data_IF_534888310803
#
_entry.id   IF_534888310803
#
_cell.length_a   1.000
_cell.length_b   1.000
_cell.length_c   1.000
_cell.angle_alpha   90.00
_cell.angle_beta   90.00
_cell.angle_gamma   90.00
#
_symmetry.space_group_name_H-M   'P 1'
#
loop_
_entity.id
_entity.type
_entity.pdbx_description
1 polymer ?
#
# COMPACT_ATOMS: atom_id res chain seq x y z
N UNK A 1 -18.44 -7.11 44.41
CA UNK A 1 -16.76 -7.22 45.31
C UNK A 1 -15.96 -7.36 43.84
N UNK A 2 -15.90 -6.09 43.52
CA UNK A 2 -15.01 -5.06 42.99
C UNK A 2 -12.92 -5.79 42.64
N UNK A 3 -12.99 -5.95 42.06
CA UNK A 3 -11.46 -5.94 42.14
C UNK A 3 -10.77 -5.48 40.39
N UNK A 4 -10.62 -4.21 40.77
CA UNK A 4 -9.85 -3.07 39.94
C UNK A 4 -8.23 -3.83 39.59
N UNK A 5 -8.11 -3.84 38.65
CA UNK A 5 -6.43 -4.27 38.18
C UNK A 5 -6.36 -2.87 37.69
N UNK A 6 -5.20 -1.90 38.47
CA UNK A 6 -4.42 -1.22 37.66
C UNK A 6 -3.40 -1.23 37.23
N UNK A 7 -2.80 -1.12 35.60
CA UNK A 7 -1.91 -0.86 35.17
C UNK A 7 -0.23 -0.28 36.08
N UNK A 8 0.49 -1.12 36.55
CA UNK A 8 1.59 -0.21 37.05
C UNK A 8 2.70 0.65 36.17
N UNK A 9 2.59 1.83 35.93
CA UNK A 9 3.67 2.72 36.25
C UNK A 9 4.61 2.50 36.09
N UNK A 10 5.54 1.94 35.78
CA UNK A 10 6.77 1.56 35.50
C UNK A 10 8.14 3.23 35.50
N UNK A 11 7.61 4.15 36.12
CA UNK A 11 8.83 5.45 36.19
C UNK A 11 10.65 4.65 36.32
N UNK A 12 11.01 5.03 35.74
CA UNK A 12 12.36 4.85 35.22
C UNK A 12 12.98 5.55 36.30
N UNK A 13 14.19 5.82 36.46
CA UNK A 13 15.38 6.87 37.54
C UNK A 13 15.81 7.90 37.23
N UNK A 14 15.50 8.78 37.99
CA UNK A 14 16.83 10.15 37.94
C UNK A 14 17.94 10.01 37.80
N UNK A 15 18.48 10.68 36.64
CA UNK A 15 20.17 10.94 36.81
C UNK A 15 20.54 11.67 37.80
N UNK A 16 21.83 11.21 38.31
CA UNK A 16 22.93 12.28 38.75
C UNK A 16 24.35 11.42 39.04
N UNK A 17 25.35 12.09 37.94
CA UNK A 17 26.65 11.61 37.99
C UNK A 17 27.59 12.12 36.57
N UNK A 18 27.76 13.50 37.19
CA UNK A 18 28.48 13.71 35.54
C UNK A 18 30.12 12.95 35.86
N UNK A 19 30.49 12.27 34.58
CA UNK A 19 32.14 12.15 34.30
C UNK A 19 31.95 12.70 32.69
N UNK A 20 33.08 13.35 32.60
CA UNK A 20 33.71 13.31 31.15
C UNK A 20 34.33 12.20 30.57
N UNK A 21 33.89 11.15 29.63
CA UNK A 21 34.46 10.26 28.96
C UNK A 21 33.75 10.02 27.52
N UNK A 22 34.69 10.34 26.80
CA UNK A 22 34.41 10.10 25.02
C UNK A 22 34.10 8.82 24.80
N UNK A 23 33.45 7.66 25.64
CA UNK A 23 33.08 6.52 24.88
C UNK A 23 31.58 6.80 24.88
N UNK A 24 31.24 5.98 23.32
CA UNK A 24 29.86 5.86 22.20
C UNK A 24 28.85 4.97 23.14
N UNK A 25 29.03 4.68 24.64
CA UNK A 25 27.83 4.12 25.41
C UNK A 25 26.69 4.80 25.69
N UNK A 26 25.75 4.44 24.53
CA UNK A 26 24.42 4.41 24.41
C UNK A 26 23.97 5.45 22.87
N UNK A 27 24.79 5.32 21.78
CA UNK A 27 24.00 5.91 20.88
C UNK A 27 22.82 5.09 20.14
N UNK A 28 21.88 5.68 19.41
CA UNK A 28 20.35 5.81 19.28
C UNK A 28 19.69 6.19 17.86
N UNK A 29 19.23 4.78 17.67
CA UNK A 29 18.83 5.59 15.87
C UNK A 29 17.45 5.16 15.77
N UNK A 30 16.50 5.99 15.64
CA UNK A 30 15.43 5.98 15.46
C UNK A 30 14.40 6.06 14.35
N UNK A 31 13.66 4.67 14.01
CA UNK A 31 12.37 4.64 12.82
C UNK A 31 11.19 5.23 13.40
N UNK A 32 10.29 6.24 12.71
CA UNK A 32 9.09 6.24 13.18
C UNK A 32 8.00 5.73 12.86
N UNK A 33 7.20 5.04 12.97
CA UNK A 33 6.62 3.70 12.63
C UNK A 33 4.60 4.93 12.47
N UNK A 34 4.59 5.40 11.67
CA UNK A 34 3.24 6.30 11.25
C UNK A 34 2.03 5.15 10.77
N UNK A 35 1.43 4.37 11.82
CA UNK A 35 0.49 3.56 11.63
C UNK A 35 -0.95 3.99 11.98
N UNK A 36 -2.27 3.72 11.70
CA UNK A 36 -3.67 3.19 12.34
C UNK A 36 -3.39 2.48 13.53
N UNK A 37 -3.28 3.19 14.24
CA UNK A 37 -3.35 2.28 15.50
C UNK A 37 -5.10 2.09 16.29
N UNK A 38 -5.79 3.10 15.78
CA UNK A 38 -7.19 3.46 15.97
C UNK A 38 -7.91 3.44 14.91
N UNK A 39 -9.11 3.52 14.45
CA UNK A 39 -10.10 3.81 13.70
C UNK A 39 -10.87 2.53 12.68
N UNK A 40 -10.75 2.68 11.66
CA UNK A 40 -11.34 1.31 10.68
C UNK A 40 -9.91 1.06 10.56
N UNK A 41 -9.11 1.27 10.06
CA UNK A 41 -8.00 0.27 10.21
C UNK A 41 -7.23 -0.05 11.37
N UNK A 42 -7.19 0.25 12.10
CA UNK A 42 -7.00 -0.94 13.50
C UNK A 42 -5.76 -1.95 12.96
N UNK A 43 -6.72 -2.71 12.43
CA UNK A 43 -6.01 -3.92 12.66
C UNK A 43 -5.48 -4.28 11.61
N UNK A 44 -5.02 -3.39 10.40
CA UNK A 44 -3.52 -3.30 9.57
C UNK A 44 -2.79 -2.42 10.52
N UNK A 45 -3.11 -1.73 11.43
CA UNK A 45 -1.68 -1.13 11.96
C UNK A 45 -1.16 -1.39 12.76
N UNK A 46 -1.72 -3.24 13.52
CA UNK A 46 -1.47 -3.87 14.49
C UNK A 46 -0.61 -5.06 13.66
N UNK A 47 -0.75 -5.38 12.43
CA UNK A 47 -0.21 -6.22 11.48
C UNK A 47 1.06 -5.70 10.74
N UNK A 48 0.60 -4.48 10.61
CA UNK A 48 2.10 -3.39 10.18
C UNK A 48 3.34 -3.35 11.18
N UNK A 49 2.66 -3.05 12.15
CA UNK A 49 3.93 -3.05 13.46
C UNK A 49 4.15 -4.51 13.83
N UNK A 50 3.76 -5.00 13.19
CA UNK A 50 4.33 -6.61 13.60
C UNK A 50 5.29 -7.30 13.27
N UNK A 51 5.35 -6.64 11.31
CA UNK A 51 6.15 -6.87 11.14
C UNK A 51 7.42 -5.75 10.98
N UNK A 52 7.16 -4.44 11.05
CA UNK A 52 8.56 -3.70 11.96
C UNK A 52 9.17 -4.41 12.98
N UNK A 53 8.80 -5.17 13.85
CA UNK A 53 9.16 -5.68 15.26
C UNK A 53 9.85 -6.70 14.34
N UNK A 54 9.11 -7.96 13.70
CA UNK A 54 9.84 -8.68 13.27
C UNK A 54 11.18 -8.34 12.32
N UNK A 55 11.05 -7.59 11.29
CA UNK A 55 12.11 -6.79 10.46
C UNK A 55 13.59 -6.55 11.81
N UNK A 56 13.25 -6.04 12.84
CA UNK A 56 14.21 -5.45 13.62
C UNK A 56 14.21 -6.30 14.80
N UNK A 57 13.85 -7.06 15.21
CA UNK A 57 14.05 -8.38 15.92
C UNK A 57 15.34 -9.32 14.54
N UNK A 58 14.60 -9.60 13.61
CA UNK A 58 15.98 -10.18 12.42
C UNK A 58 17.32 -9.86 12.10
N UNK A 59 16.82 -8.36 12.33
CA UNK A 59 18.24 -7.47 12.07
C UNK A 59 19.09 -7.55 13.34
N UNK A 60 18.41 -7.47 14.19
CA UNK A 60 19.27 -7.46 15.81
C UNK A 60 20.10 -8.83 15.97
N UNK A 61 19.38 -9.77 15.45
CA UNK A 61 19.62 -11.30 15.23
C UNK A 61 21.11 -11.57 14.49
N UNK A 62 20.72 -10.70 13.54
CA UNK A 62 21.84 -10.85 11.90
C UNK A 62 22.99 -10.02 12.50
N UNK A 63 23.01 -9.39 13.48
CA UNK A 63 24.02 -8.59 14.05
C UNK A 63 24.62 -7.66 13.95
N UNK A 64 23.42 -6.56 12.73
CA UNK A 64 23.84 -5.16 12.58
C UNK A 64 23.92 -3.96 13.72
N UNK A 65 22.65 -3.95 14.97
CA UNK A 65 22.85 -3.25 16.02
C UNK A 65 24.41 -3.34 16.34
N UNK A 66 25.13 -4.95 16.64
CA UNK A 66 26.22 -4.93 17.11
C UNK A 66 27.47 -4.20 16.29
N UNK A 67 27.23 -4.42 14.85
CA UNK A 67 28.22 -3.90 14.34
C UNK A 67 27.98 -2.79 13.89
N UNK A 68 27.13 -2.13 14.14
CA UNK A 68 26.95 -0.37 14.30
C UNK A 68 27.27 0.33 15.44
N UNK A 69 26.65 -0.74 16.61
CA UNK A 69 27.13 -0.10 18.28
C UNK A 69 25.92 0.87 18.67
N UNK A 70 25.02 1.02 18.02
CA UNK A 70 23.93 1.59 17.81
C UNK A 70 22.63 1.21 18.21
N UNK A 71 22.14 1.18 19.04
CA UNK A 71 20.77 0.66 19.35
C UNK A 71 20.00 1.29 18.21
N UNK A 72 19.14 0.48 17.56
CA UNK A 72 17.75 0.30 16.66
C UNK A 72 16.74 0.59 17.80
N UNK A 73 15.41 1.77 17.48
CA UNK A 73 14.37 2.14 18.13
C UNK A 73 13.14 2.66 17.26
N UNK A 74 12.45 1.99 17.68
CA UNK A 74 11.10 2.68 17.16
C UNK A 74 9.80 3.34 18.33
N UNK A 75 9.61 4.41 17.31
CA UNK A 75 8.64 5.61 17.94
C UNK A 75 7.33 5.20 17.29
N UNK A 76 5.93 5.08 18.01
CA UNK A 76 4.89 4.94 17.15
C UNK A 76 3.95 6.48 17.29
N UNK A 77 3.38 6.57 15.97
CA UNK A 77 2.53 7.46 15.72
C UNK A 77 1.12 7.28 15.18
N UNK A 78 0.23 7.47 15.69
CA UNK A 78 -1.02 7.12 15.54
C UNK A 78 -1.33 7.76 14.12
N UNK A 79 -1.85 7.19 13.00
CA UNK A 79 -2.58 7.88 11.75
C UNK A 79 -4.23 7.76 12.13
N UNK A 80 -4.91 7.17 12.85
CA UNK A 80 -6.34 6.82 12.62
C UNK A 80 -6.63 7.82 12.95
N UNK A 81 -6.71 9.14 13.69
CA UNK A 81 -7.13 10.43 13.79
C UNK A 81 -7.02 11.07 12.79
N UNK A 82 -6.19 11.27 11.75
CA UNK A 82 -6.35 11.88 10.36
C UNK A 82 -4.79 12.48 10.49
N UNK A 83 -4.77 13.04 8.83
CA UNK A 83 -3.36 13.59 8.79
C UNK A 83 -2.61 14.70 9.73
N UNK A 84 -3.89 15.56 9.99
CA UNK A 84 -3.28 16.97 11.32
C UNK A 84 -2.75 16.34 12.25
N UNK A 85 -3.09 15.58 12.84
CA UNK A 85 -2.69 14.74 14.26
C UNK A 85 -1.15 14.18 14.01
N UNK A 86 -1.30 13.41 12.97
CA UNK A 86 0.00 12.89 12.42
C UNK A 86 1.12 13.90 12.08
N UNK A 87 0.61 14.99 11.45
CA UNK A 87 2.06 16.63 11.15
C UNK A 87 2.28 16.80 12.56
N UNK A 88 1.55 17.09 13.53
CA UNK A 88 1.52 17.40 14.89
C UNK A 88 2.22 16.45 15.45
N UNK A 89 2.11 15.32 15.80
CA UNK A 89 2.68 14.69 16.42
C UNK A 89 4.53 14.60 15.97
N UNK A 90 4.73 14.53 14.17
CA UNK A 90 5.90 14.37 13.57
C UNK A 90 6.87 15.69 14.34
N UNK A 91 6.14 17.02 14.12
CA UNK A 91 6.77 18.15 14.61
C UNK A 91 7.28 17.89 15.89
N UNK A 92 6.86 17.34 17.01
CA UNK A 92 6.56 17.25 18.05
C UNK A 92 7.86 16.37 18.67
N UNK A 93 7.95 15.67 18.15
CA UNK A 93 9.04 14.44 17.64
C UNK A 93 10.46 15.00 17.32
N UNK A 94 10.23 15.91 15.99
CA UNK A 94 11.24 16.36 15.25
C UNK A 94 11.94 17.53 15.58
N UNK A 95 11.05 18.57 16.62
CA UNK A 95 11.30 19.68 16.65
C UNK A 95 12.10 19.46 18.35
N UNK A 96 12.02 18.12 18.82
CA UNK A 96 12.66 17.81 20.54
C UNK A 96 13.48 17.46 20.58
N UNK A 97 13.81 16.82 21.82
CA UNK A 97 15.43 16.63 22.06
C UNK A 97 16.28 15.76 21.50
N UNK A 98 15.05 14.70 21.01
CA UNK A 98 15.66 13.60 19.91
C UNK A 98 15.34 13.72 18.69
N UNK A 99 14.88 14.55 17.75
CA UNK A 99 14.73 14.87 16.37
C UNK A 99 16.01 14.96 15.76
N UNK A 100 17.21 14.72 16.40
CA UNK A 100 18.16 14.34 15.57
C UNK A 100 18.92 12.62 15.19
N UNK A 101 18.06 12.22 15.94
CA UNK A 101 18.20 10.60 16.73
C UNK A 101 17.27 10.25 14.97
N UNK A 102 16.16 10.43 14.50
CA UNK A 102 15.53 10.09 13.68
C UNK A 102 16.63 10.65 12.03
N UNK A 103 16.21 8.76 11.61
CA UNK A 103 16.39 8.61 10.41
C UNK A 103 15.51 8.02 9.43
N UNK A 104 14.59 7.79 9.69
CA UNK A 104 13.46 6.95 8.85
C UNK A 104 12.14 7.34 9.36
N UNK A 105 10.91 6.87 8.75
CA UNK A 105 10.04 6.89 8.86
C UNK A 105 9.34 5.70 8.32
N UNK A 106 8.35 5.37 8.75
CA UNK A 106 7.07 4.20 8.14
C UNK A 106 5.81 4.54 7.57
N UNK A 107 4.97 4.77 6.90
CA UNK A 107 4.03 5.29 6.69
C UNK A 107 2.83 4.67 5.79
N UNK A 108 1.96 4.20 6.92
CA UNK A 108 0.53 2.87 6.76
C UNK A 108 -0.24 3.70 6.24
N UNK A 109 -1.32 3.43 4.76
CA UNK A 109 -2.54 4.28 4.77
C UNK A 109 -2.20 5.49 4.40
N UNK A 110 -3.39 6.18 3.54
CA UNK A 110 -3.37 7.32 3.26
C UNK A 110 -2.94 8.58 4.35
N UNK A 111 -4.12 8.66 5.25
CA UNK A 111 -3.54 9.36 6.39
C UNK A 111 -2.23 9.71 6.93
N UNK A 112 -1.19 8.51 7.23
CA UNK A 112 -0.32 8.23 7.15
C UNK A 112 0.73 9.09 6.64
N UNK A 113 0.79 8.47 5.11
CA UNK A 113 1.26 8.76 4.44
C UNK A 113 1.18 10.68 4.28
N UNK A 114 -0.13 10.85 3.50
CA UNK A 114 -0.46 12.32 3.60
C UNK A 114 0.17 13.36 5.01
N UNK A 115 0.58 12.49 5.63
CA UNK A 115 0.90 13.40 7.27
C UNK A 115 2.39 13.43 6.92
N UNK A 116 2.65 12.13 6.61
CA UNK A 116 4.49 12.31 6.52
C UNK A 116 4.99 12.54 5.46
N UNK A 117 5.13 13.22 4.42
CA UNK A 117 5.06 13.26 2.95
C UNK A 117 6.10 14.83 3.08
N UNK A 118 5.01 15.75 3.47
CA UNK A 118 5.55 17.27 3.72
C UNK A 118 6.80 17.43 4.45
N UNK A 119 6.52 16.10 6.28
CA UNK A 119 7.21 16.84 7.37
C UNK A 119 8.55 15.48 6.76
N UNK A 120 8.21 14.57 5.55
CA UNK A 120 9.90 13.88 4.88
C UNK A 120 10.37 14.70 4.03
N UNK A 121 9.80 16.11 3.37
CA UNK A 121 10.99 16.74 2.52
C UNK A 121 11.14 17.85 3.49
N UNK A 122 10.50 18.14 4.45
CA UNK A 122 10.42 19.48 5.20
C UNK A 122 11.51 19.14 6.68
N UNK A 123 11.81 18.52 6.86
CA UNK A 123 13.39 17.91 7.71
C UNK A 123 13.95 16.76 6.75
N UNK A 124 14.23 16.36 5.78
CA UNK A 124 15.22 15.24 4.71
C UNK A 124 15.37 14.24 5.62
N UNK A 125 13.81 13.77 5.68
CA UNK A 125 13.91 12.29 5.82
C UNK A 125 13.84 11.09 5.38
N UNK A 126 14.56 10.41 5.38
CA UNK A 126 13.71 9.30 4.34
C UNK A 126 12.33 8.63 4.95
N UNK A 127 10.80 8.80 3.71
CA UNK A 127 9.74 8.02 4.52
C UNK A 127 10.07 6.60 3.43
N UNK A 128 9.44 5.70 4.11
CA UNK A 128 9.31 4.58 3.53
C UNK A 128 7.69 3.91 3.39
N UNK A 129 7.17 4.14 2.31
CA UNK A 129 5.22 4.42 2.29
C UNK A 129 5.03 2.60 1.77
N UNK A 130 4.29 1.78 2.62
CA UNK A 130 3.98 0.59 2.69
C UNK A 130 2.91 -0.25 2.02
N UNK A 131 1.99 0.79 2.30
CA UNK A 131 0.21 0.19 1.94
C UNK A 131 -0.61 1.12 1.83
N UNK A 132 -0.74 2.25 1.45
CA UNK A 132 -1.60 3.22 0.53
C UNK A 132 -1.52 3.11 -0.91
N UNK A 133 -0.11 3.15 -1.43
CA UNK A 133 0.35 3.94 -2.24
C UNK A 133 -0.36 4.31 -3.40
N UNK A 134 -1.40 4.98 -3.43
CA UNK A 134 -1.37 6.04 -3.51
C UNK A 134 0.14 7.04 -3.83
N UNK A 135 0.49 7.07 -4.81
CA UNK A 135 1.48 7.92 -5.20
C UNK A 135 1.98 9.49 -4.77
N UNK A 136 3.09 9.64 -4.74
CA UNK A 136 3.02 10.91 -3.70
C UNK A 136 2.69 12.24 -4.67
N UNK A 137 2.47 11.84 -5.67
CA UNK A 137 1.50 13.28 -6.70
C UNK A 137 -0.12 13.16 -6.41
N UNK A 138 -0.56 12.45 -5.61
CA UNK A 138 -1.61 12.35 -5.00
C UNK A 138 -2.11 13.61 -3.30
N UNK A 139 -0.72 13.72 -3.35
CA UNK A 139 -0.62 14.76 -1.99
C UNK A 139 0.22 16.09 -2.10
N UNK A 140 1.58 15.80 -2.93
CA UNK A 140 2.28 17.35 -3.26
C UNK A 140 2.76 17.52 -4.79
N UNK A 141 2.71 18.69 -5.30
CA UNK A 141 2.63 19.01 -6.51
C UNK A 141 5.00 18.63 -6.43
N UNK A 142 4.51 17.23 -7.58
CA UNK A 142 6.20 17.49 -7.83
C UNK A 142 6.88 18.48 -8.62
N UNK A 143 6.19 19.60 -9.07
CA UNK A 143 6.70 21.14 -9.57
C UNK A 143 7.17 22.01 -8.07
N UNK A 144 6.74 22.11 -7.02
CA UNK A 144 7.03 22.72 -5.57
C UNK A 144 8.48 22.08 -5.35
N UNK A 145 9.47 20.88 -6.04
CA UNK A 145 10.51 20.29 -5.14
C UNK A 145 11.43 19.67 -6.77
N UNK A 146 12.68 19.58 -5.79
CA UNK A 146 13.69 19.12 -6.87
C UNK A 146 13.79 17.32 -7.23
N UNK A 147 13.81 16.72 -7.56
CA UNK A 147 14.32 15.56 -7.77
C UNK A 147 15.05 15.51 -6.38
N UNK A 148 16.48 15.80 -6.01
CA UNK A 148 16.98 15.62 -5.08
C UNK A 148 16.08 15.40 -3.79
N UNK A 149 15.30 16.39 -3.53
CA UNK A 149 14.19 16.40 -2.34
C UNK A 149 13.03 15.28 -2.22
N UNK A 150 12.72 14.72 -3.85
CA UNK A 150 11.82 13.66 -3.81
C UNK A 150 12.42 12.22 -3.87
N UNK A 151 13.82 12.02 -3.51
CA UNK A 151 14.25 11.35 -3.55
C UNK A 151 13.89 10.65 -1.89
N UNK A 152 13.74 11.26 -0.97
CA UNK A 152 12.97 10.89 0.27
C UNK A 152 12.38 10.31 0.69
N UNK A 153 10.95 10.46 -0.81
CA UNK A 153 9.92 9.63 -0.47
C UNK A 153 9.79 8.31 -1.55
N UNK A 154 10.00 7.50 -0.68
CA UNK A 154 10.25 5.83 -1.46
C UNK A 154 8.28 5.32 -1.41
N UNK A 155 8.63 4.42 -1.95
CA UNK A 155 7.28 3.61 -2.08
C UNK A 155 8.10 1.97 -2.18
N UNK A 156 7.97 1.39 -0.95
CA UNK A 156 7.94 -0.59 -0.83
C UNK A 156 7.42 -1.22 -1.65
N UNK A 157 6.37 -0.49 -2.18
CA UNK A 157 5.05 -1.60 -2.56
C UNK A 157 4.54 -1.14 -3.73
N UNK A 158 3.97 -1.84 -4.70
CA UNK A 158 3.38 -1.54 -5.85
C UNK A 158 2.30 -0.73 -6.00
N UNK A 159 2.58 -0.08 -6.84
CA UNK A 159 1.77 1.64 -7.22
C UNK A 159 0.16 1.26 -7.33
N UNK A 160 -0.59 2.59 -6.95
CA UNK A 160 -2.14 2.25 -7.69
C UNK A 160 -2.57 2.41 -9.25
N UNK A 161 -1.36 3.53 -9.42
CA UNK A 161 -1.42 3.51 -10.94
C UNK A 161 -1.07 2.70 -11.89
N UNK A 162 -0.17 1.45 -11.70
CA UNK A 162 0.57 0.51 -12.12
C UNK A 162 -0.96 -0.28 -12.37
N UNK A 163 -1.70 -0.66 -11.20
CA UNK A 163 -3.13 -1.44 -11.34
C UNK A 163 -3.99 -0.60 -11.95
N UNK A 164 -4.19 0.47 -12.25
CA UNK A 164 -5.46 0.99 -13.17
C UNK A 164 -4.72 0.57 -14.42
N UNK A 165 -3.09 0.79 -14.85
CA UNK A 165 -2.78 0.74 -15.85
C UNK A 165 -3.36 -0.90 -16.44
N UNK A 166 -3.06 -1.53 -15.58
CA UNK A 166 -3.38 -3.32 -15.95
C UNK A 166 -4.34 -3.63 -15.98
N UNK A 167 -5.08 -2.67 -15.13
CA UNK A 167 -6.64 -2.50 -15.10
C UNK A 167 -7.63 -2.33 -16.67
N UNK A 168 -6.58 -1.29 -17.58
CA UNK A 168 -7.18 -1.08 -18.72
C UNK A 168 -6.48 -1.92 -19.81
N UNK A 169 -5.72 -2.74 -19.70
CA UNK A 169 -4.68 -3.24 -20.32
C UNK A 169 -5.84 -4.95 -20.53
N UNK A 170 -6.46 -5.42 -19.25
CA UNK A 170 -7.32 -6.02 -19.10
C UNK A 170 -8.70 -5.96 -19.90
N UNK A 171 -9.45 -4.80 -19.74
CA UNK A 171 -10.54 -4.09 -20.41
C UNK A 171 -10.18 -3.44 -21.45
N UNK A 172 -9.05 -3.93 -22.59
CA UNK A 172 -9.04 -3.74 -23.68
C UNK A 172 -8.46 -5.03 -24.11
N UNK A 173 -8.06 -6.32 -23.80
CA UNK A 173 -8.02 -7.62 -23.96
C UNK A 173 -9.36 -8.15 -24.20
N UNK A 174 -9.92 -8.02 -22.73
CA UNK A 174 -11.52 -8.90 -22.51
C UNK A 174 -12.34 -8.72 -23.48
N UNK A 175 -12.70 -7.06 -23.74
CA UNK A 175 -13.90 -6.34 -24.14
C UNK A 175 -13.33 -4.73 -25.10
N UNK A 176 -12.36 -5.68 -26.60
CA UNK A 176 -12.01 -5.15 -27.44
C UNK A 176 -12.10 -4.08 -28.31
N UNK A 177 -13.63 -4.24 -28.41
CA UNK A 177 -14.88 -3.87 -28.96
C UNK A 177 -15.87 -2.86 -28.28
N UNK A 178 -15.99 -3.37 -26.92
CA UNK A 178 -16.33 -3.10 -26.24
C UNK A 178 -17.10 -1.84 -25.83
N UNK A 179 -18.55 -1.07 -24.84
CA UNK A 179 -18.64 0.13 -24.40
C UNK A 179 -18.38 -0.36 -23.38
N UNK A 180 -17.45 0.67 -22.20
CA UNK A 180 -17.08 0.71 -21.28
C UNK A 180 -17.28 1.86 -20.21
N UNK A 181 -18.64 2.17 -19.38
CA UNK A 181 -18.71 3.03 -17.95
C UNK A 181 -17.43 3.10 -16.98
N UNK A 182 -17.13 4.45 -17.20
CA UNK A 182 -16.37 4.55 -15.83
C UNK A 182 -16.69 5.14 -14.52
N UNK A 183 -16.90 4.51 -13.22
CA UNK A 183 -17.68 4.97 -12.48
C UNK A 183 -16.67 5.09 -10.88
N UNK A 184 -16.54 6.50 -10.34
CA UNK A 184 -15.80 6.78 -9.46
C UNK A 184 -16.20 7.44 -8.40
N UNK A 185 -15.50 7.08 -7.00
CA UNK A 185 -16.03 7.85 -5.93
C UNK A 185 -15.57 9.51 -6.07
N UNK A 186 -15.79 10.36 -5.19
CA UNK A 186 -15.26 11.68 -4.90
C UNK A 186 -14.00 12.17 -4.60
N UNK A 187 -13.06 10.91 -3.66
CA UNK A 187 -11.70 11.17 -3.79
C UNK A 187 -10.70 11.80 -5.24
N UNK A 188 -9.74 12.57 -4.54
CA UNK A 188 -9.03 12.43 -5.72
C UNK A 188 -8.18 11.50 -6.05
N UNK A 189 -8.27 10.20 -5.45
CA UNK A 189 -7.59 9.09 -5.30
C UNK A 189 -8.41 8.32 -6.49
N UNK A 190 -9.79 8.31 -6.31
CA UNK A 190 -10.96 7.90 -7.62
C UNK A 190 -10.49 8.20 -8.47
N UNK A 191 -10.38 9.24 -8.78
CA UNK A 191 -10.37 10.48 -10.22
C UNK A 191 -8.87 10.01 -10.29
N UNK A 192 -7.81 10.01 -10.21
CA UNK A 192 -6.40 8.78 -10.24
C UNK A 192 -6.86 7.82 -11.07
N UNK A 193 -7.82 7.10 -10.36
CA UNK A 193 -7.46 5.60 -11.43
C UNK A 193 -8.17 5.79 -12.69
N UNK A 194 -9.41 6.61 -12.51
CA UNK A 194 -10.15 6.26 -13.67
C UNK A 194 -9.45 7.39 -14.92
N UNK A 195 -8.92 8.42 -14.50
CA UNK A 195 -7.73 9.30 -15.67
C UNK A 195 -6.92 8.14 -15.75
N UNK A 196 -5.90 7.87 -15.31
CA UNK A 196 -4.95 6.03 -16.11
C UNK A 196 -5.71 5.45 -16.97
N UNK A 197 -6.98 4.90 -16.44
CA UNK A 197 -7.72 3.93 -17.49
C UNK A 197 -7.78 4.49 -18.77
N UNK A 198 -8.36 5.50 -18.60
CA UNK A 198 -8.94 6.91 -20.14
C UNK A 198 -7.66 7.25 -20.29
N UNK A 199 -6.52 7.43 -20.37
CA UNK A 199 -5.38 7.73 -21.02
C UNK A 199 -4.57 6.42 -21.90
N UNK A 200 -4.87 5.13 -20.68
CA UNK A 200 -4.27 4.22 -21.14
C UNK A 200 -5.14 3.53 -22.16
N UNK A 201 -6.50 3.36 -22.44
CA UNK A 201 -7.20 2.77 -23.15
C UNK A 201 -7.07 3.70 -24.27
N UNK A 202 -6.84 5.33 -24.20
CA UNK A 202 -6.44 5.74 -25.48
C UNK A 202 -5.38 5.48 -26.26
N UNK A 203 -4.54 5.49 -25.33
CA UNK A 203 -2.71 5.39 -25.99
C UNK A 203 -2.38 3.72 -26.33
N UNK A 204 -3.28 2.97 -25.55
CA UNK A 204 -3.56 1.31 -26.30
C UNK A 204 -4.15 1.33 -27.58
N UNK A 205 -4.55 2.31 -28.21
CA UNK A 205 -5.65 2.40 -29.26
C UNK A 205 -6.85 1.34 -29.27
N UNK A 206 -7.50 1.52 -28.20
CA UNK A 206 -8.84 0.49 -27.32
C UNK A 206 -9.71 1.10 -28.65
N UNK A 207 -10.31 0.20 -29.62
CA UNK A 207 -11.28 0.01 -30.64
C UNK A 207 -12.90 0.14 -30.10
N UNK A 208 -13.12 -0.17 -28.37
CA UNK A 208 -14.64 0.23 -28.11
C UNK A 208 -14.99 1.91 -27.78
N UNK A 209 -15.71 1.90 -27.29
CA UNK A 209 -16.16 3.49 -26.76
C UNK A 209 -16.48 3.33 -25.37
N UNK A 210 -16.07 4.68 -24.80
CA UNK A 210 -15.86 4.86 -23.37
C UNK A 210 -17.35 6.03 -23.30
N UNK A 211 -18.18 5.54 -22.56
CA UNK A 211 -19.60 6.17 -22.37
C UNK A 211 -18.83 7.58 -21.73
N UNK A 212 -19.75 8.64 -22.49
CA UNK A 212 -19.75 10.45 -21.99
C UNK A 212 -20.41 10.38 -20.55
N UNK A 213 -20.26 10.81 -19.59
CA UNK A 213 -21.53 11.28 -18.84
C UNK A 213 -22.03 12.77 -19.40
N UNK A 214 -23.38 12.94 -18.79
CA UNK A 214 -23.60 14.02 -19.45
C UNK A 214 -23.73 14.79 -17.98
N UNK A 215 -23.67 14.52 -16.93
CA UNK A 215 -22.44 15.73 -15.86
C UNK A 215 -22.32 16.52 -16.09
N UNK A 216 -22.50 18.26 -16.13
CA UNK A 216 -21.57 19.28 -16.69
C UNK A 216 -20.32 19.71 -15.36
N UNK A 217 -21.01 18.98 -14.54
CA UNK A 217 -19.93 19.30 -12.54
C UNK A 217 -18.62 19.05 -12.83
N UNK A 218 -18.54 17.54 -13.57
CA UNK A 218 -17.42 16.96 -14.21
C UNK A 218 -16.08 17.76 -14.28
N UNK A 219 -16.71 18.32 -15.55
CA UNK A 219 -15.73 18.86 -16.41
C UNK A 219 -14.71 20.26 -15.75
N UNK A 220 -14.63 20.29 -14.45
CA UNK A 220 -14.26 21.61 -13.51
C UNK A 220 -12.72 21.44 -13.25
N UNK A 221 -11.96 20.40 -13.21
CA UNK A 221 -10.58 19.59 -12.40
C UNK A 221 -9.83 20.00 -13.96
N UNK A 222 -8.80 21.51 -13.37
CA UNK A 222 -8.06 22.34 -14.32
C UNK A 222 -7.37 21.60 -15.29
N UNK A 223 -7.16 20.07 -14.53
CA UNK A 223 -6.00 19.27 -15.49
C UNK A 223 -6.20 18.09 -15.79
N UNK A 224 -7.67 17.60 -16.06
CA UNK A 224 -7.73 16.17 -15.94
C UNK A 224 -9.24 16.34 -16.94
N UNK A 225 -9.28 15.33 -18.35
CA UNK A 225 -10.38 15.57 -18.70
C UNK A 225 -11.41 14.52 -18.64
N UNK A 226 -12.48 14.76 -17.49
CA UNK A 226 -13.02 14.00 -16.67
C UNK A 226 -14.70 13.77 -17.41
N UNK A 227 -14.92 14.19 -18.52
CA UNK A 227 -16.84 14.54 -19.13
C UNK A 227 -16.78 12.67 -18.84
N UNK A 228 -15.73 11.71 -19.11
CA UNK A 228 -16.43 10.05 -19.40
C UNK A 228 -15.93 9.18 -17.92
N UNK A 229 -16.43 10.20 -17.09
CA UNK A 229 -16.41 9.06 -15.33
C UNK A 229 -17.83 9.92 -15.27
N UNK A 230 -18.22 8.64 -14.85
CA UNK A 230 -19.67 9.14 -13.44
C UNK A 230 -19.50 8.54 -11.86
N UNK A 231 -19.81 10.27 -10.83
CA UNK A 231 -19.63 9.90 -9.64
C UNK A 231 -20.27 9.90 -9.25
N UNK A 232 -19.77 9.05 -8.03
CA UNK A 232 -20.76 8.98 -6.98
C UNK A 232 -20.14 9.00 -5.46
N UNK A 233 -21.60 9.38 -4.96
CA UNK A 233 -21.16 10.36 -3.55
C UNK A 233 -20.85 9.21 -2.31
N UNK A 234 -19.77 9.35 -1.56
CA UNK A 234 -19.72 8.22 -0.47
C UNK A 234 -20.68 8.61 0.72
N UNK A 235 -21.06 9.11 1.20
CA UNK A 235 -22.08 9.63 1.66
C UNK A 235 -23.87 9.06 1.33
N UNK A 236 -23.87 9.06 -0.48
CA UNK A 236 -24.84 8.01 -0.90
C UNK A 236 -24.68 6.19 -0.59
N UNK A 237 -23.71 6.51 -1.25
CA UNK A 237 -23.09 4.89 -0.68
C UNK A 237 -23.01 4.21 0.80
N UNK A 238 -23.10 5.21 1.73
CA UNK A 238 -22.90 4.84 3.30
C UNK A 238 -24.79 5.09 3.69
N UNK A 239 -25.44 6.06 2.72
CA UNK A 239 -26.56 6.11 3.64
C UNK A 239 -28.03 5.49 3.00
N UNK A 240 -28.18 4.79 1.80
CA UNK A 240 -28.98 4.63 0.78
C UNK A 240 -28.64 4.10 -0.28
N UNK A 241 -27.40 3.92 -0.96
CA UNK A 241 -26.82 3.65 -2.15
C UNK A 241 -27.06 4.58 -3.35
N UNK A 242 -26.65 3.89 -4.79
CA UNK A 242 -26.71 5.03 -5.56
C UNK A 242 -27.17 4.30 -6.83
N UNK A 243 -28.06 3.76 -7.18
CA UNK A 243 -29.11 2.95 -7.55
C UNK A 243 -30.06 3.53 -8.55
N UNK A 244 -30.12 5.16 -8.22
CA UNK A 244 -30.30 6.67 -9.05
C UNK A 244 -29.16 6.71 -10.25
N UNK A 245 -27.91 6.54 -9.74
CA UNK A 245 -27.19 7.23 -10.45
C UNK A 245 -26.47 5.89 -11.14
N UNK A 246 -26.82 4.79 -11.43
CA UNK A 246 -26.52 3.44 -11.60
C UNK A 246 -27.33 3.35 -13.16
N UNK A 247 -28.27 3.38 -12.33
CA UNK A 247 -29.60 2.83 -13.61
C UNK A 247 -29.15 3.49 -14.92
N UNK A 248 -29.38 4.82 -14.85
CA UNK A 248 -29.34 5.52 -16.34
C UNK A 248 -28.15 5.53 -17.11
N UNK A 249 -27.02 4.76 -16.18
CA UNK A 249 -25.86 4.19 -17.03
C UNK A 249 -25.89 2.77 -17.57
N UNK A 250 -26.68 2.17 -16.65
CA UNK A 250 -27.00 0.78 -17.13
C UNK A 250 -27.53 0.44 -18.35
N UNK A 251 -28.69 1.66 -18.22
CA UNK A 251 -29.62 1.91 -19.50
C UNK A 251 -29.30 1.70 -21.01
N UNK A 252 -27.84 2.26 -20.65
CA UNK A 252 -26.96 2.24 -21.93
C UNK A 252 -26.05 1.61 -22.33
N UNK A 253 -26.82 0.30 -21.78
CA UNK A 253 -25.93 -1.37 -22.32
C UNK A 253 -24.65 -1.55 -22.09
N UNK A 254 -23.78 -0.40 -21.26
CA UNK A 254 -22.06 -1.42 -21.20
C UNK A 254 -21.93 -2.45 -21.30
N UNK A 255 -20.98 -3.32 -22.19
CA UNK A 255 -20.34 -4.22 -22.28
C UNK A 255 -19.39 -4.44 -20.79
N UNK A 256 -19.11 -3.31 -20.44
CA UNK A 256 -18.25 -3.80 -19.43
C UNK A 256 -18.28 -2.58 -18.10
N UNK A 257 -18.35 -2.12 -17.09
CA UNK A 257 -18.71 -1.32 -16.39
C UNK A 257 -17.54 -1.49 -15.11
N UNK A 258 -16.15 -0.21 -15.08
CA UNK A 258 -15.49 -0.27 -14.36
C UNK A 258 -16.02 0.50 -13.40
N UNK A 259 -15.95 0.60 -12.20
CA UNK A 259 -15.70 1.11 -10.88
C UNK A 259 -14.49 1.34 -9.88
N UNK A 260 -13.97 2.77 -9.52
CA UNK A 260 -13.04 3.06 -8.34
C UNK A 260 -13.75 3.31 -7.32
N UNK A 261 -13.70 2.73 -5.72
CA UNK A 261 -13.94 3.22 -4.58
C UNK A 261 -13.45 2.95 -3.55
N UNK A 262 -13.20 3.82 -2.57
CA UNK A 262 -12.81 3.25 -1.19
C UNK A 262 -13.29 2.53 -0.25
N UNK A 263 -12.55 1.47 0.17
CA UNK A 263 -13.25 0.56 1.23
C UNK A 263 -13.78 -0.16 1.31
N UNK A 264 -14.20 -1.06 1.95
CA UNK A 264 -14.52 -2.33 1.16
C UNK A 264 -16.51 -2.83 1.62
N UNK A 265 -16.79 -1.57 2.50
CA UNK A 265 -18.67 -1.26 2.91
C UNK A 265 -18.57 -0.24 1.16
N UNK A 266 -18.25 0.60 1.03
CA UNK A 266 -18.19 1.16 -0.40
C UNK A 266 -18.25 0.29 -1.74
N UNK A 267 -17.41 -0.69 -1.75
CA UNK A 267 -17.09 -1.47 -2.65
C UNK A 267 -18.49 -2.61 -2.30
N UNK A 268 -18.86 -3.21 -1.77
CA UNK A 268 -19.68 -3.89 -1.49
C UNK A 268 -21.03 -3.46 -1.68
N UNK A 269 -21.28 -2.37 -1.38
CA UNK A 269 -22.73 -1.65 -1.88
C UNK A 269 -22.53 -0.82 -3.43
N UNK A 270 -21.43 -0.78 -3.89
CA UNK A 270 -21.45 -0.50 -5.40
C UNK A 270 -22.05 -1.65 -6.06
N UNK A 271 -21.26 -2.68 -5.56
CA UNK A 271 -21.59 -4.12 -6.42
C UNK A 271 -23.46 -4.62 -5.61
N UNK A 272 -24.15 -4.19 -4.61
CA UNK A 272 -25.26 -4.45 -4.67
C UNK A 272 -26.25 -3.79 -5.19
N UNK A 273 -25.67 -2.55 -5.65
CA UNK A 273 -26.50 -1.42 -5.84
C UNK A 273 -26.72 -2.11 -7.92
N UNK A 274 -25.39 -1.83 -8.81
CA UNK A 274 -24.93 -2.78 -9.82
C UNK A 274 -25.84 -4.17 -9.78
N UNK A 275 -25.86 -4.89 -9.10
CA UNK A 275 -27.15 -6.12 -9.29
C UNK A 275 -28.19 -5.98 -9.45
N UNK A 276 -28.51 -4.78 -8.38
CA UNK A 276 -29.94 -4.40 -8.25
C UNK A 276 -30.60 -3.36 -9.35
N UNK A 277 -29.76 -2.95 -10.19
CA UNK A 277 -30.17 -2.43 -11.72
C UNK A 277 -30.77 -3.33 -13.11
N UNK A 278 -30.04 -4.48 -12.21
CA UNK A 278 -30.22 -5.88 -13.17
C UNK A 278 -29.50 -5.78 -14.40
N UNK A 279 -27.67 -5.56 -13.92
CA UNK A 279 -26.55 -5.11 -14.83
C UNK A 279 -26.20 -6.67 -14.56
N UNK A 280 -26.11 -7.27 -15.78
CA UNK A 280 -25.38 -9.19 -15.97
C UNK A 280 -24.27 -9.28 -16.98
N UNK A 281 -23.65 -8.23 -17.37
CA UNK A 281 -22.22 -7.80 -18.38
C UNK A 281 -20.84 -8.03 -17.37
N UNK A 282 -20.31 -7.41 -17.86
CA UNK A 282 -18.76 -7.16 -17.17
C UNK A 282 -18.30 -6.35 -16.40
N UNK A 283 -18.27 -6.65 -14.98
CA UNK A 283 -17.55 -5.72 -13.74
C UNK A 283 -16.30 -6.01 -13.53
N UNK A 284 -15.43 -4.80 -13.56
CA UNK A 284 -14.28 -4.51 -13.38
C UNK A 284 -14.15 -3.53 -12.52
N UNK A 285 -13.18 -3.83 -11.41
CA UNK A 285 -12.66 -2.62 -10.32
C UNK A 285 -11.13 -2.91 -10.52
N UNK A 286 -10.36 -2.15 -9.23
CA UNK A 286 -9.25 -2.07 -9.06
C UNK A 286 -9.25 -1.39 -7.65
N UNK A 287 -8.25 -1.69 -6.58
CA UNK A 287 -7.84 -0.91 -5.63
C UNK A 287 -8.85 -1.57 -4.41
N UNK A 288 -9.58 -2.70 -4.19
CA UNK A 288 -10.48 -3.22 -3.45
C UNK A 288 -9.46 -4.64 -2.69
N UNK A 289 -9.68 -4.55 -1.63
CA UNK A 289 -9.25 -5.70 -0.91
C UNK A 289 -9.90 -6.58 -0.75
N UNK A 290 -9.29 -8.01 -0.84
CA UNK A 290 -10.23 -10.17 -0.71
C UNK A 290 -10.64 -9.20 0.42
N UNK A 291 -12.35 -9.46 0.30
CA UNK A 291 -12.87 -9.65 1.80
C UNK A 291 -13.87 -10.59 1.75
N UNK A 292 -14.65 -11.23 2.95
CA UNK A 292 -15.08 -12.54 3.14
C UNK A 292 -16.64 -12.21 2.86
N UNK A 293 -17.09 -10.76 2.83
CA UNK A 293 -18.61 -10.53 2.25
C UNK A 293 -18.91 -11.27 0.72
N UNK A 294 -17.76 -10.92 -0.05
CA UNK A 294 -18.27 -11.76 -1.53
C UNK A 294 -18.02 -13.10 -1.93
N UNK A 295 -17.94 -13.86 -0.79
CA UNK A 295 -17.55 -15.50 -0.58
C UNK A 295 -17.99 -16.09 0.48
N UNK A 296 -18.88 -15.11 0.98
CA UNK A 296 -19.71 -15.48 2.37
C UNK A 296 -21.02 -16.85 1.85
N UNK A 297 -20.36 -17.71 2.41
CA UNK A 297 -21.43 -19.16 2.20
C UNK A 297 -22.80 -18.81 2.63
N UNK A 298 -23.06 -18.20 4.07
CA UNK A 298 -23.93 -17.58 5.10
C UNK A 298 -24.78 -16.60 3.96
N UNK A 299 -24.31 -15.58 3.37
CA UNK A 299 -25.36 -14.77 2.60
C UNK A 299 -26.27 -16.10 1.53
N UNK A 300 -26.23 -16.98 1.47
CA UNK A 300 -26.84 -18.10 0.75
C UNK A 300 -26.75 -17.60 -1.34
N UNK A 301 -25.30 -17.20 -1.00
CA UNK A 301 -25.35 -16.40 -2.62
C UNK A 301 -25.36 -15.79 -3.42
N UNK A 302 -26.30 -15.28 -2.63
CA UNK A 302 -26.93 -14.06 -3.00
C UNK A 302 -26.43 -13.01 -4.15
N UNK A 303 -24.66 -12.33 -3.39
CA UNK A 303 -23.46 -11.51 -4.04
C UNK A 303 -23.40 -12.42 -5.03
N UNK A 304 -22.81 -13.55 -4.44
CA UNK A 304 -21.29 -14.65 -5.12
C UNK A 304 -21.96 -15.36 -6.13
N UNK A 305 -23.00 -15.61 -6.52
CA UNK A 305 -23.33 -16.36 -7.35
C UNK A 305 -23.62 -15.60 -8.86
N UNK A 306 -24.05 -13.64 -8.27
CA UNK A 306 -24.35 -12.99 -9.47
C UNK A 306 -22.57 -12.58 -10.01
N UNK A 307 -21.46 -12.79 -8.81
CA UNK A 307 -20.26 -12.50 -9.40
C UNK A 307 -19.97 -13.45 -10.13
N UNK A 308 -20.30 -14.77 -10.03
CA UNK A 308 -19.53 -16.02 -10.91
C UNK A 308 -20.38 -15.91 -12.18
N UNK A 309 -21.68 -15.29 -12.02
CA UNK A 309 -22.68 -15.90 -13.58
C UNK A 309 -23.21 -17.27 -13.47
N UNK A 310 -23.62 -17.66 -12.82
CA UNK A 310 -24.32 -18.83 -13.05
C UNK A 310 -25.59 -19.27 -13.66
N UNK A 311 -26.29 -18.08 -14.91
CA UNK A 311 -27.18 -18.09 -15.05
C UNK A 311 -27.51 -19.12 -16.06
N UNK A 312 -26.50 -19.90 -16.53
CA UNK A 312 -26.20 -20.66 -17.70
C UNK A 312 -25.41 -20.24 -18.95
N UNK A 313 -24.48 -19.46 -18.35
CA UNK A 313 -23.42 -18.97 -19.71
C UNK A 313 -22.38 -19.40 -18.46
N UNK A 314 -21.24 -19.69 -19.65
CA UNK A 314 -19.43 -19.29 -19.84
C UNK A 314 -19.16 -18.20 -19.17
N UNK A 315 -19.59 -17.23 -18.04
CA UNK A 315 -19.66 -15.71 -18.44
C UNK A 315 -18.95 -15.25 -16.60
N UNK A 316 -17.89 -15.05 -16.52
CA UNK A 316 -17.55 -14.79 -15.52
C UNK A 316 -17.98 -13.24 -15.41
N UNK A 317 -18.07 -12.72 -14.68
CA UNK A 317 -18.65 -11.11 -14.82
C UNK A 317 -17.78 -10.09 -13.66
N UNK A 318 -17.81 -11.00 -12.53
CA UNK A 318 -16.87 -9.79 -11.74
C UNK A 318 -15.14 -10.19 -12.01
N UNK A 319 -14.34 -8.90 -12.00
CA UNK A 319 -13.16 -9.25 -11.88
C UNK A 319 -12.54 -7.73 -11.30
N UNK A 320 -11.78 -8.34 -10.50
CA UNK A 320 -10.50 -7.42 -9.98
C UNK A 320 -9.36 -7.19 -9.93
N UNK A 321 -8.74 -6.08 -10.33
CA UNK A 321 -7.00 -6.18 -10.52
C UNK A 321 -6.72 -6.14 -8.88
N UNK A 322 -5.15 -7.03 -8.64
CA UNK A 322 -4.93 -6.72 -7.44
C UNK A 322 -3.46 -6.56 -7.62
N UNK A 323 -2.96 -6.39 -6.15
CA UNK A 323 -1.40 -5.69 -6.51
C UNK A 323 -1.04 -6.22 -5.44
N UNK A 324 0.34 -6.68 -4.86
CA UNK A 324 1.17 -7.46 -3.93
C UNK A 324 2.40 -8.13 -4.38
N UNK A 325 2.84 -8.84 -3.16
CA UNK A 325 4.35 -9.21 -3.27
C UNK A 325 4.11 -10.46 -4.76
N UNK A 326 5.38 -10.99 -5.08
CA UNK A 326 5.48 -11.93 -6.09
C UNK A 326 5.41 -13.02 -5.43
N UNK A 327 4.90 -13.83 -5.83
CA UNK A 327 4.24 -15.04 -5.54
C UNK A 327 5.65 -15.97 -5.06
N UNK A 328 6.25 -16.43 -4.52
CA UNK A 328 7.27 -17.39 -3.93
C UNK A 328 7.27 -18.93 -2.82
N UNK A 329 8.05 -19.76 -2.74
CA UNK A 329 8.16 -19.93 -1.30
C UNK A 329 8.94 -19.15 -0.45
N UNK A 330 10.21 -18.30 -0.84
CA UNK A 330 10.37 -17.53 0.67
C UNK A 330 8.79 -16.77 1.33
N UNK A 331 7.76 -15.83 0.27
CA UNK A 331 6.58 -15.28 0.87
C UNK A 331 5.94 -16.33 1.38
N UNK A 332 5.29 -17.46 0.88
CA UNK A 332 4.67 -18.18 1.68
C UNK A 332 5.62 -18.83 3.47
N UNK A 333 6.92 -19.01 3.21
CA UNK A 333 7.53 -19.38 4.07
C UNK A 333 7.75 -18.20 5.56
N UNK A 334 8.01 -17.35 4.60
CA UNK A 334 7.55 -15.98 5.79
C UNK A 334 6.40 -15.97 6.16
N UNK A 335 5.54 -16.14 5.44
CA UNK A 335 3.79 -15.66 6.40
C UNK A 335 3.81 -16.73 7.23
N UNK A 336 4.40 -18.31 7.02
CA UNK A 336 4.04 -18.80 8.31
C UNK A 336 5.07 -18.45 9.36
N UNK A 337 6.41 -18.26 9.23
CA UNK A 337 6.73 -17.93 10.20
C UNK A 337 6.07 -16.64 11.09
N UNK A 338 5.46 -15.47 10.07
CA UNK A 338 5.04 -14.08 10.85
C UNK A 338 3.34 -15.06 11.39
N UNK A 339 2.96 -16.38 11.21
CA UNK A 339 1.37 -16.44 11.85
C UNK A 339 1.83 -17.04 12.82
N UNK A 340 3.71 -17.55 12.96
CA UNK A 340 3.71 -18.61 14.40
C UNK A 340 4.28 -17.63 15.41
N UNK A 341 4.87 -15.96 14.95
CA UNK A 341 5.32 -15.36 16.09
C UNK A 341 3.99 -14.67 16.43
N UNK A 342 3.35 -13.79 15.94
CA UNK A 342 2.10 -13.08 16.38
C UNK A 342 0.64 -13.81 16.43
N UNK A 343 0.16 -15.00 15.98
CA UNK A 343 -0.69 -15.97 16.03
C UNK A 343 -1.71 -14.92 15.05
N UNK A 344 -1.60 -14.62 14.16
CA UNK A 344 -2.34 -13.50 13.33
C UNK A 344 -1.31 -13.49 11.60
N UNK A 345 -2.68 -13.73 10.60
CA UNK A 345 -2.39 -14.12 9.54
C UNK A 345 -1.61 -12.24 9.31
N UNK A 346 -0.33 -12.39 8.10
CA UNK A 346 -0.45 -11.76 7.37
C UNK A 346 -1.30 -11.21 6.24
N UNK A 347 -1.40 -9.61 6.36
CA UNK A 347 -2.12 -9.14 4.86
C UNK A 347 -1.33 -8.93 3.45
N UNK A 348 -2.14 -8.56 2.72
CA UNK A 348 -1.26 -8.37 1.25
C UNK A 348 -0.02 -7.81 1.77
N UNK A 349 -0.03 -6.42 2.55
CA UNK A 349 1.17 -5.03 2.32
C UNK A 349 1.81 -5.19 3.78
N UNK A 350 1.46 -6.42 4.55
CA UNK A 350 2.71 -6.56 5.63
C UNK A 350 3.74 -6.98 5.24
N UNK A 351 4.64 -7.88 4.70
CA UNK A 351 5.87 -8.01 3.69
C UNK A 351 6.46 -6.81 3.26
N UNK A 352 5.64 -5.84 2.91
CA UNK A 352 6.27 -4.60 2.42
C UNK A 352 6.72 -3.85 3.91
N UNK A 353 5.79 -3.51 4.67
CA UNK A 353 6.46 -3.23 5.96
C UNK A 353 7.94 -3.54 6.84
N UNK A 354 8.33 -5.35 6.62
CA UNK A 354 8.96 -5.93 7.09
C UNK A 354 10.13 -5.26 5.77
N UNK A 355 9.75 -5.41 4.97
CA UNK A 355 11.46 -4.83 4.14
C UNK A 355 11.74 -3.61 4.02
N UNK A 356 10.78 -2.37 4.11
CA UNK A 356 11.18 -0.93 4.41
C UNK A 356 11.97 -1.21 5.80
N UNK A 357 11.57 -1.58 6.65
CA UNK A 357 12.28 -1.88 7.92
C UNK A 357 13.64 -2.45 7.62
N UNK A 358 14.01 -3.37 7.10
CA UNK A 358 15.32 -4.14 6.64
C UNK A 358 16.02 -3.12 5.60
N UNK A 359 15.30 -2.45 4.82
CA UNK A 359 15.99 -1.61 3.98
C UNK A 359 16.55 -0.23 4.70
N UNK A 360 15.64 0.37 5.28
CA UNK A 360 16.01 0.97 6.84
C UNK A 360 17.42 0.33 7.59
N UNK A 361 16.90 -0.39 7.89
CA UNK A 361 18.62 -1.10 9.01
C UNK A 361 19.44 -1.52 8.36
N UNK A 362 19.46 -1.90 6.89
CA UNK A 362 20.63 -2.52 6.23
C UNK A 362 20.91 -0.49 5.49
N UNK A 363 20.22 0.30 5.22
CA UNK A 363 20.76 1.39 4.90
C UNK A 363 21.41 2.41 5.95
N UNK A 364 21.21 1.81 7.31
CA UNK A 364 22.04 2.55 8.22
C UNK A 364 23.22 1.82 8.61
N UNK A 365 23.51 0.33 8.58
CA UNK A 365 24.26 -0.36 8.21
C UNK A 365 25.67 0.10 6.91
N UNK A 366 25.04 0.52 6.34
CA UNK A 366 25.74 0.84 4.94
C UNK A 366 26.30 2.44 4.92
N UNK A 367 25.60 3.27 5.27
CA UNK A 367 26.01 4.24 5.88
C UNK A 367 27.50 4.68 6.44
N UNK A 368 27.09 3.33 7.43
CA UNK A 368 28.63 3.78 8.45
C UNK A 368 28.72 4.84 9.81
N UNK A 369 29.40 4.83 10.00
CA UNK A 369 29.52 6.07 11.13
C UNK A 369 30.98 7.08 10.16
N UNK A 370 30.45 8.72 10.54
CA UNK A 370 29.07 9.00 10.95
C UNK A 370 27.81 9.23 10.11
N UNK A 371 27.22 8.55 10.59
CA UNK A 371 25.59 8.84 9.39
C UNK A 371 24.81 9.91 9.76
N UNK A 372 24.36 10.73 8.69
CA UNK A 372 23.63 11.63 8.70
C UNK A 372 22.02 10.97 8.16
N UNK A 373 20.96 11.80 7.88
CA UNK A 373 19.69 11.67 7.29
C UNK A 373 20.04 11.58 5.34
N UNK A 374 21.08 12.47 5.26
CA UNK A 374 21.45 12.32 3.19
C UNK A 374 22.04 10.78 3.41
N UNK A 375 23.09 10.97 4.45
CA UNK A 375 24.19 9.01 4.10
C UNK A 375 23.29 7.86 4.58
N UNK A 376 21.89 7.90 5.16
CA UNK A 376 21.38 6.97 5.14
C UNK A 376 20.40 6.72 3.87
N UNK A 377 19.76 7.84 3.67
CA UNK A 377 19.13 7.45 2.23
C UNK A 377 19.94 7.29 1.25
N UNK A 378 21.06 8.12 0.86
CA UNK A 378 22.21 7.40 -0.28
C UNK A 378 22.17 5.65 -0.08
N UNK A 379 22.85 5.43 1.02
CA UNK A 379 22.74 4.14 0.92
C UNK A 379 21.53 3.53 1.18
N UNK A 380 20.58 3.76 1.09
CA UNK A 380 19.52 3.09 1.10
C UNK A 380 19.46 3.08 -0.84
N UNK A 381 19.60 3.77 -1.17
CA UNK A 381 19.45 3.68 -2.57
C UNK A 381 20.55 2.98 -3.51
N UNK A 382 21.93 3.23 -2.76
CA UNK A 382 22.84 2.06 -2.91
C UNK A 382 22.58 0.31 -2.96
N UNK A 383 22.06 0.47 -1.71
CA UNK A 383 21.43 -1.24 -1.59
C UNK A 383 20.23 -1.85 -2.29
N UNK A 384 19.76 -0.77 -3.26
CA UNK A 384 18.58 -1.47 -3.92
C UNK A 384 19.01 -0.93 -5.73
N UNK A 385 20.08 -0.82 -5.83
CA UNK A 385 20.66 -0.73 -7.84
C UNK A 385 21.79 -0.98 -7.99
N UNK A 386 22.16 -2.27 -8.77
CA UNK A 386 22.75 -2.38 -9.84
C UNK A 386 24.05 -3.67 -9.05
N UNK A 387 24.20 -3.66 -7.86
CA UNK A 387 24.27 -4.99 -6.86
C UNK A 387 24.35 -6.04 -7.35
N UNK A 388 24.49 -7.38 -6.30
CA UNK A 388 24.46 -8.34 -6.71
C UNK A 388 23.27 -8.80 -5.92
N UNK A 389 22.29 -9.24 -5.98
CA UNK A 389 20.95 -9.72 -5.16
C UNK A 389 21.46 -11.26 -4.45
N UNK A 390 20.98 -10.06 -3.12
CA UNK A 390 21.42 -11.19 -1.70
C UNK A 390 19.88 -11.12 -1.09
N UNK A 391 19.51 -12.19 -0.69
CA UNK A 391 18.27 -12.85 -0.20
C UNK A 391 18.07 -12.75 1.03
N UNK A 392 16.99 -11.81 1.57
CA UNK A 392 16.63 -11.73 3.26
C UNK A 392 16.69 -13.40 3.71
N UNK A 393 17.05 -14.59 2.83
CA UNK A 393 17.05 -16.01 3.82
C UNK A 393 18.36 -16.50 3.98
N UNK A 394 19.37 -15.36 3.78
CA UNK A 394 20.83 -15.34 4.48
C UNK A 394 20.98 -14.17 5.14
N UNK A 395 20.45 -13.86 6.19
CA UNK A 395 20.54 -12.35 6.65
C UNK A 395 22.21 -12.01 7.28
N UNK A 396 22.55 -13.16 7.66
CA UNK A 396 24.35 -13.43 7.98
C UNK A 396 25.07 -12.53 7.30
N UNK A 397 24.94 -12.98 5.72
CA UNK A 397 25.86 -12.65 4.35
C UNK A 397 25.11 -11.45 3.82
N UNK A 398 24.27 -11.04 4.35
CA UNK A 398 23.39 -9.46 3.99
C UNK A 398 24.17 -8.66 4.75
N UNK A 399 24.15 -8.88 5.93
CA UNK A 399 25.17 -8.46 7.18
C UNK A 399 26.27 -8.08 6.87
N UNK A 400 26.98 -9.09 6.87
CA UNK A 400 28.60 -9.14 6.51
C UNK A 400 28.79 -8.14 5.27
N UNK A 401 27.95 -8.40 4.33
CA UNK A 401 27.87 -7.85 3.01
C UNK A 401 27.88 -6.33 2.14
N UNK A 402 26.49 -5.81 3.28
CA UNK A 402 26.06 -4.45 3.83
C UNK A 402 27.02 -3.89 4.47
N UNK A 403 27.91 -3.96 5.32
CA UNK A 403 28.95 -3.44 6.59
C UNK A 403 29.99 -3.40 5.11
N UNK A 404 30.22 -4.09 4.09
CA UNK A 404 31.29 -3.89 3.56
C UNK A 404 31.34 -2.84 2.35
N UNK A 405 31.97 -1.49 2.47
CA UNK A 405 31.75 -0.58 1.40
C UNK A 405 32.28 -1.14 -0.07
N UNK A 406 33.04 -1.90 -0.14
CA UNK A 406 33.74 -2.67 -1.56
C UNK A 406 32.59 -3.66 -2.08
N UNK A 407 31.83 -4.05 -1.09
CA UNK A 407 30.71 -5.24 -2.28
C UNK A 407 29.29 -4.01 -2.18
N UNK A 408 29.05 -4.32 -3.57
CA UNK A 408 27.63 -3.62 -4.32
C UNK A 408 26.54 -4.72 -4.34
N UNK A 409 25.46 -4.19 -3.86
CA UNK A 409 24.63 -5.91 -3.00
C UNK A 409 22.93 -5.09 -3.61
N UNK A 410 22.28 -5.73 -4.01
CA UNK A 410 20.88 -5.28 -4.12
C UNK A 410 19.97 -6.37 -3.04
N UNK A 411 18.96 -5.51 -1.88
CA UNK A 411 18.24 -6.15 -1.47
C UNK A 411 17.20 -7.17 -1.67
N UNK A 412 16.87 -8.35 -1.68
CA UNK A 412 16.02 -9.35 -2.21
C UNK A 412 15.03 -9.39 -1.01
N UNK A 413 14.39 -8.87 -0.90
CA UNK A 413 13.11 -8.79 0.16
C UNK A 413 11.67 -9.92 0.54
N UNK A 414 11.29 -10.04 1.19
CA UNK A 414 9.78 -10.92 1.25
C UNK A 414 9.23 -10.69 0.16
N UNK A 415 8.45 -9.55 -0.15
CA UNK A 415 7.98 -8.69 -1.38
C UNK A 415 8.68 -9.34 -2.85
N UNK A 416 9.87 -9.06 -3.10
CA UNK A 416 10.64 -9.40 -3.79
C UNK A 416 11.93 -8.85 -4.01
N UNK A 417 12.50 -7.87 -5.05
CA UNK A 417 13.48 -7.57 -5.46
C UNK A 417 13.39 -5.89 -4.61
N UNK A 418 14.20 -5.77 -3.81
CA UNK A 418 13.86 -4.02 -3.14
C UNK A 418 14.14 -3.00 -4.01
N UNK A 419 14.01 -3.39 -5.56
CA UNK A 419 15.10 -2.33 -6.66
C UNK A 419 14.28 -1.27 -6.79
N UNK A 420 14.57 0.11 -6.38
CA UNK A 420 13.96 1.46 -6.06
C UNK A 420 14.43 1.83 -7.66
N UNK A 421 13.52 2.29 -8.19
CA UNK A 421 12.79 2.49 -9.85
C UNK A 421 13.59 4.32 -9.67
N UNK A 422 13.40 4.72 -10.67
CA UNK A 422 13.60 5.95 -10.89
C UNK A 422 12.46 7.36 -10.46
N UNK A 423 11.12 6.80 -10.70
CA UNK A 423 9.83 7.22 -10.16
C UNK A 423 9.61 6.62 -8.57
N UNK A 424 10.74 6.56 -7.88
CA UNK A 424 10.99 6.07 -6.77
C UNK A 424 9.86 4.99 -5.93
N UNK A 425 10.26 4.00 -6.23
CA UNK A 425 8.95 3.06 -6.56
C UNK A 425 9.53 1.72 -5.80
N UNK A 426 9.22 0.32 -5.82
CA UNK A 426 9.51 -0.54 -6.18
C UNK A 426 8.97 -1.36 -7.12
N UNK A 427 9.63 -2.44 -7.33
CA UNK A 427 8.67 -3.43 -8.70
C UNK A 427 7.87 -3.97 -7.58
N UNK A 428 6.58 -3.97 -8.31
CA UNK A 428 5.15 -4.90 -8.04
C UNK A 428 4.53 -5.67 -8.72
N UNK A 429 3.94 -6.96 -8.50
CA UNK A 429 3.27 -7.34 -9.17
C UNK A 429 1.88 -7.45 -9.00
N UNK A 430 1.00 -7.88 -10.26
CA UNK A 430 -0.12 -7.32 -10.63
C UNK A 430 -0.89 -7.98 -11.06
N UNK A 431 -1.89 -8.64 -10.73
CA UNK A 431 -2.73 -9.64 -11.25
C UNK A 431 -4.22 -9.45 -11.42
N UNK A 432 -5.01 -10.40 -12.21
CA UNK A 432 -6.58 -10.30 -11.67
C UNK A 432 -7.24 -11.35 -11.32
N UNK A 433 -7.96 -11.01 -10.46
CA UNK A 433 -8.78 -12.06 -9.92
C UNK A 433 -10.04 -12.01 -10.03
N UNK A 434 -10.57 -13.00 -9.92
CA UNK A 434 -12.17 -13.39 -9.73
C UNK A 434 -12.74 -13.93 -8.50
N UNK A 435 -14.44 -14.00 -8.26
CA UNK A 435 -14.77 -14.63 -7.57
C UNK A 435 -15.38 -15.86 -8.56
N UNK A 436 -14.92 -17.36 -8.07
CA UNK A 436 -15.44 -18.88 -8.64
C UNK A 436 -16.06 -19.83 -7.59
N UNK A 437 -17.37 -20.71 -8.28
CA UNK A 437 -17.82 -21.33 -7.34
C UNK A 437 -16.88 -22.49 -7.04
N UNK A 438 -16.93 -23.24 -6.10
CA UNK A 438 -16.60 -24.87 -5.42
C UNK A 438 -16.99 -25.78 -5.93
N UNK A 439 -18.33 -25.86 -6.16
CA UNK A 439 -19.20 -27.20 -6.56
C UNK A 439 -19.88 -27.17 -5.45
N UNK A 440 -19.16 -26.97 -3.95
CA UNK A 440 -20.55 -27.17 -3.13
C UNK A 440 -20.81 -26.45 -2.24
N UNK A 441 -21.22 -25.61 -2.93
CA UNK A 441 -21.76 -24.41 -2.73
C UNK A 441 -21.23 -23.45 -1.64
N UNK A 442 -19.99 -23.52 -2.33
CA UNK A 442 -19.00 -22.39 -1.25
C UNK A 442 -18.02 -21.67 -2.37
N UNK A 443 -17.70 -20.75 -2.32
CA UNK A 443 -16.67 -19.39 -2.83
C UNK A 443 -15.28 -19.76 -2.58
N UNK A 444 -14.13 -19.13 -3.28
CA UNK A 444 -13.24 -18.67 -3.73
C UNK A 444 -12.81 -17.35 -4.26
N UNK A 445 -11.68 -16.82 -3.85
CA UNK A 445 -11.06 -15.97 -4.98
C UNK A 445 -10.12 -16.99 -5.60
N UNK A 446 -10.22 -16.51 -7.41
CA UNK A 446 -9.13 -17.27 -8.06
C UNK A 446 -8.08 -16.26 -9.10
N UNK A 447 -7.25 -16.30 -9.19
CA UNK A 447 -5.95 -15.46 -9.66
C UNK A 447 -5.92 -15.83 -11.30
N UNK A 448 -6.34 -15.25 -12.33
CA UNK A 448 -6.45 -15.48 -13.68
C UNK A 448 -5.24 -15.40 -13.81
N UNK A 449 -4.94 -16.47 -15.32
CA UNK A 449 -3.71 -17.21 -15.68
C UNK A 449 -3.41 -15.99 -17.39
N UNK A 450 -4.23 -15.12 -17.30
CA UNK A 450 -5.22 -14.38 -18.68
C UNK A 450 -5.91 -13.48 -18.22
N UNK A 451 -5.26 -11.75 -18.30
CA UNK A 451 -3.68 -11.73 -18.81
C UNK A 451 -2.65 -12.02 -17.74
N UNK A 452 -1.62 -12.20 -18.02
CA UNK A 452 -0.75 -12.91 -17.09
C UNK A 452 -0.16 -12.13 -16.19
N UNK A 453 0.16 -12.12 -15.25
CA UNK A 453 0.50 -11.72 -14.02
C UNK A 453 1.79 -10.41 -14.47
N UNK A 454 1.57 -9.66 -14.53
CA UNK A 454 2.75 -8.14 -14.65
C UNK A 454 3.34 -7.72 -13.88
N UNK A 455 4.39 -7.20 -13.90
CA UNK A 455 5.70 -6.58 -13.00
C UNK A 455 6.12 -5.22 -13.19
N UNK A 456 6.05 -4.46 -13.01
CA UNK A 456 6.32 -3.02 -12.72
C UNK A 456 7.43 -2.60 -12.11
#
# INVERSE_FOLDING_TARGET
>A
MNKLLLPALALMPLATGCTVGTDDAGAEAVLIAVLPYTGKYEKKGVVHENAIRMALEDSIEAGIQDTLGTKLTVIRVNSGDGKDVVVSALRQILDGPDGDKVFGMISSTKDAHKGAVDIALEYGLLDLEVSDGSHDDEFISYADFTEEQLRYLISTRALCLYEADYTAQFIMEKYPTGKVALIRGTDIHDLMHTAVIRARLREMGFQGTVIESNDPNLSGYENVDNRQDYEVSYDDLSAGGVLSVLQPITDQSPDVVFFHVGGDGPNLRMLQDLKATGYDQGIVTCGMARTSALIDNNENGLISDWLVGHDGLDDDRFHFAMRGAKSSDRLTAWKEEYLTRFEVDADTFTPAAYDATMMWTLGMLRAGKPFDRAAVLDAVWDISQGGTMVSRDDLADLVAKGADPSIDIDYDGVFGPMDIRPDRTVEGVYYIERVVGNGDGSYSYEKLSSPAPVSF
#
